data_IF_166405601882
#
_entry.id   IF_166405601882
#
_cell.length_a   1.000
_cell.length_b   1.000
_cell.length_c   1.000
_cell.angle_alpha   90.00
_cell.angle_beta   90.00
_cell.angle_gamma   90.00
#
_symmetry.space_group_name_H-M   'P 1'
#
loop_
_entity.id
_entity.type
_entity.pdbx_description
1 polymer ?
#
# COMPACT_ATOMS: atom_id res chain seq x y z
N UNK A 1 -2.81 35.05 11.07
CA UNK A 1 -3.53 33.62 11.55
C UNK A 1 -2.97 33.53 12.93
N UNK A 2 -2.53 33.87 14.09
CA UNK A 2 -2.25 33.88 15.35
C UNK A 2 -3.00 33.77 16.64
N UNK A 3 -4.20 34.61 15.95
CA UNK A 3 -5.34 34.92 17.35
C UNK A 3 -6.45 34.15 17.45
N UNK A 4 -6.46 33.47 16.77
CA UNK A 4 -7.64 31.68 16.65
C UNK A 4 -7.07 31.09 17.19
N UNK A 5 -5.64 31.09 17.55
CA UNK A 5 -5.19 29.37 18.58
C UNK A 5 -5.20 30.04 19.88
N UNK A 6 -5.11 31.02 20.23
CA UNK A 6 -5.18 31.53 21.93
C UNK A 6 -6.79 31.75 22.56
N UNK A 7 -7.63 31.98 21.65
CA UNK A 7 -8.82 32.02 22.17
C UNK A 7 -9.70 30.27 22.14
N UNK A 8 -9.47 30.16 21.32
CA UNK A 8 -9.75 28.49 21.47
C UNK A 8 -8.92 27.39 22.75
N UNK A 9 -7.79 27.81 23.17
CA UNK A 9 -6.81 27.45 24.15
C UNK A 9 -7.51 27.85 25.43
N UNK A 10 -7.87 29.46 25.64
CA UNK A 10 -8.92 29.67 26.62
C UNK A 10 -10.31 29.13 27.05
N UNK A 11 -10.70 28.76 25.86
CA UNK A 11 -12.17 28.46 25.70
C UNK A 11 -12.23 26.84 26.24
N UNK A 12 -11.13 25.94 26.16
CA UNK A 12 -10.82 24.68 26.18
C UNK A 12 -10.70 24.64 27.94
N UNK A 13 -9.77 25.79 28.34
CA UNK A 13 -9.41 25.57 30.04
C UNK A 13 -10.63 26.08 30.84
N UNK A 14 -11.67 26.84 30.31
CA UNK A 14 -12.37 27.07 30.93
C UNK A 14 -13.61 26.22 31.43
N UNK A 15 -14.03 25.07 30.09
CA UNK A 15 -14.77 24.66 30.22
C UNK A 15 -14.36 23.13 30.74
N UNK A 16 -13.24 22.58 31.42
CA UNK A 16 -12.48 21.73 31.91
C UNK A 16 -12.61 21.77 33.19
N UNK A 17 -12.78 22.85 34.62
CA UNK A 17 -12.64 23.29 35.64
C UNK A 17 -14.36 23.25 36.35
N UNK A 18 -15.89 22.96 35.03
CA UNK A 18 -17.10 23.07 35.68
C UNK A 18 -17.49 21.73 35.79
N UNK A 19 -16.69 20.85 35.00
CA UNK A 19 -17.31 19.23 35.39
C UNK A 19 -16.60 18.17 36.28
N UNK A 20 -15.96 18.90 36.97
CA UNK A 20 -15.12 17.95 38.07
C UNK A 20 -15.65 18.02 39.51
N UNK A 21 -16.90 17.51 39.55
CA UNK A 21 -17.42 17.91 40.54
C UNK A 21 -19.10 16.60 41.04
N UNK A 22 -19.42 16.42 40.02
CA UNK A 22 -20.69 15.51 39.86
C UNK A 22 -20.45 13.92 39.17
N UNK A 23 -19.24 13.64 38.50
CA UNK A 23 -19.48 12.65 38.60
C UNK A 23 -18.62 11.23 39.15
N UNK A 24 -18.42 11.50 40.29
CA UNK A 24 -17.52 10.66 41.35
C UNK A 24 -18.44 9.34 41.81
N UNK A 25 -19.80 9.54 41.29
CA UNK A 25 -20.32 8.05 41.90
C UNK A 25 -20.81 7.21 40.92
N UNK A 26 -20.70 7.15 39.65
CA UNK A 26 -21.44 6.67 38.57
C UNK A 26 -20.29 5.29 37.71
N UNK A 27 -18.72 5.84 38.10
CA UNK A 27 -18.06 5.38 37.28
C UNK A 27 -17.20 3.87 37.37
N UNK A 28 -17.21 3.12 38.74
CA UNK A 28 -16.77 1.81 39.31
C UNK A 28 -17.01 0.80 38.37
N UNK A 29 -17.63 0.56 37.01
CA UNK A 29 -17.99 -0.53 36.80
C UNK A 29 -17.55 -0.12 34.92
N UNK A 30 -16.61 0.58 34.60
CA UNK A 30 -15.86 0.73 33.47
C UNK A 30 -14.42 0.38 33.91
N UNK A 31 -14.57 -1.15 33.05
CA UNK A 31 -12.86 -1.25 33.08
C UNK A 31 -12.57 -0.48 31.41
N UNK A 32 -12.08 0.75 31.96
CA UNK A 32 -11.33 1.02 30.53
C UNK A 32 -9.70 0.08 29.97
N UNK A 33 -10.19 0.00 28.88
CA UNK A 33 -8.86 -1.23 28.32
C UNK A 33 -7.87 0.15 28.76
N UNK A 34 -6.74 -0.78 29.34
CA UNK A 34 -5.51 -0.08 29.56
C UNK A 34 -4.98 0.67 28.41
N UNK A 35 -5.10 1.99 28.60
CA UNK A 35 -3.95 2.96 27.32
C UNK A 35 -3.17 2.83 27.51
N UNK A 36 -1.87 1.71 27.00
CA UNK A 36 -0.51 2.42 26.87
C UNK A 36 -0.47 3.58 26.52
N UNK A 37 0.12 4.37 27.16
CA UNK A 37 0.69 5.19 27.05
C UNK A 37 1.96 5.12 26.68
N UNK A 38 2.54 4.47 25.16
CA UNK A 38 3.53 3.98 25.16
C UNK A 38 4.35 5.37 24.37
N UNK A 39 5.26 5.48 24.91
CA UNK A 39 6.17 6.52 25.02
C UNK A 39 7.30 6.69 23.71
N UNK A 40 6.83 7.03 22.52
CA UNK A 40 7.24 6.79 21.36
C UNK A 40 8.47 7.16 21.60
N UNK A 41 9.74 5.94 21.59
CA UNK A 41 10.77 6.43 21.48
C UNK A 41 10.90 7.08 20.37
N UNK A 42 12.26 7.89 20.27
CA UNK A 42 12.85 8.94 19.82
C UNK A 42 13.27 8.14 18.23
N UNK A 43 13.62 7.01 18.69
CA UNK A 43 14.27 5.99 17.92
C UNK A 43 13.08 5.61 16.41
N UNK A 44 12.10 5.70 17.06
CA UNK A 44 10.77 5.33 16.27
C UNK A 44 10.36 6.62 15.79
N UNK A 45 10.66 7.60 16.05
CA UNK A 45 9.96 8.75 15.68
C UNK A 45 10.99 9.45 14.60
N UNK A 46 12.02 8.98 14.18
CA UNK A 46 13.38 8.79 13.47
C UNK A 46 13.08 8.21 12.12
N UNK A 47 12.85 7.07 12.69
CA UNK A 47 12.70 5.63 11.86
C UNK A 47 11.27 6.11 11.06
N UNK A 48 10.20 6.26 11.35
CA UNK A 48 8.92 6.59 10.50
C UNK A 48 9.09 7.95 9.73
N UNK A 49 9.76 8.91 9.75
CA UNK A 49 10.38 10.26 9.41
C UNK A 49 11.06 10.12 8.21
N UNK A 50 11.88 8.41 8.38
CA UNK A 50 13.08 7.70 7.21
C UNK A 50 11.83 7.18 6.54
N UNK A 51 11.42 6.75 7.25
CA UNK A 51 10.28 5.94 6.37
C UNK A 51 8.83 6.49 5.21
N UNK A 52 8.72 7.71 5.82
CA UNK A 52 7.67 8.41 4.60
C UNK A 52 8.75 9.08 3.78
N UNK A 53 9.81 9.50 3.73
CA UNK A 53 10.88 10.42 2.77
C UNK A 53 10.93 9.14 1.81
N UNK A 54 11.33 7.95 2.30
CA UNK A 54 11.25 6.81 1.23
C UNK A 54 9.89 6.19 0.52
N UNK A 55 9.10 6.51 1.18
CA UNK A 55 7.71 6.22 0.50
C UNK A 55 7.31 7.85 -0.42
N UNK A 56 7.70 8.43 -0.36
CA UNK A 56 7.66 9.99 -0.99
C UNK A 56 8.91 9.52 -2.37
N UNK A 57 9.87 9.52 -2.26
CA UNK A 57 10.79 8.84 -3.05
C UNK A 57 10.50 7.82 -3.63
N UNK A 58 9.87 6.66 -3.15
CA UNK A 58 9.52 5.50 -3.79
C UNK A 58 8.17 5.65 -5.07
N UNK A 59 7.19 6.30 -4.55
CA UNK A 59 6.16 6.98 -5.37
C UNK A 59 6.34 7.76 -6.85
N UNK A 60 7.40 9.38 -6.17
CA UNK A 60 7.96 9.68 -7.21
C UNK A 60 8.83 8.68 -8.41
N UNK A 61 9.56 7.81 -7.66
CA UNK A 61 10.52 7.02 -9.16
C UNK A 61 9.39 5.92 -9.81
N UNK A 62 8.34 5.33 -8.76
CA UNK A 62 7.44 4.84 -9.96
C UNK A 62 6.88 5.66 -10.77
N UNK A 63 6.57 7.18 -11.17
CA UNK A 63 6.01 7.73 -12.12
C UNK A 63 6.88 7.51 -13.27
N UNK A 64 8.18 7.39 -13.15
CA UNK A 64 9.15 7.27 -14.07
C UNK A 64 9.36 5.83 -14.54
N UNK A 65 9.05 4.83 -13.42
CA UNK A 65 8.99 3.20 -13.49
C UNK A 65 7.34 3.02 -14.46
N UNK A 66 6.47 3.77 -14.28
CA UNK A 66 5.20 3.31 -15.34
C UNK A 66 5.71 3.57 -16.81
N UNK A 67 7.02 4.39 -17.47
CA UNK A 67 7.10 4.36 -18.59
C UNK A 67 7.73 3.28 -19.28
N UNK A 68 8.01 2.25 -17.80
CA UNK A 68 9.19 1.33 -18.31
C UNK A 68 7.82 -0.01 -18.82
N UNK A 69 6.82 0.26 -18.22
CA UNK A 69 5.46 -0.58 -18.44
C UNK A 69 4.64 -0.47 -20.11
N UNK A 70 4.79 0.56 -20.75
CA UNK A 70 4.33 0.56 -21.80
C UNK A 70 5.79 -0.01 -22.77
N UNK A 71 6.87 -0.43 -23.29
CA UNK A 71 7.26 -1.57 -24.26
C UNK A 71 6.42 -2.59 -23.91
N UNK A 72 6.71 -3.03 -22.72
CA UNK A 72 5.71 -4.29 -21.80
C UNK A 72 4.62 -4.75 -22.33
N UNK A 73 3.44 -3.39 -22.24
CA UNK A 73 2.13 -3.43 -22.91
C UNK A 73 2.52 -3.59 -24.67
N UNK A 74 3.13 -2.54 -25.55
CA UNK A 74 3.09 -2.61 -26.49
C UNK A 74 3.57 -4.23 -27.31
N UNK A 75 4.28 -4.83 -26.59
CA UNK A 75 5.24 -6.28 -27.09
C UNK A 75 4.11 -7.38 -27.37
N UNK A 76 3.14 -7.34 -26.59
CA UNK A 76 2.08 -8.42 -25.72
C UNK A 76 1.32 -8.03 -26.60
N UNK A 77 0.78 -6.37 -27.00
CA UNK A 77 -0.65 -6.10 -27.91
C UNK A 77 -0.26 -6.35 -29.41
N UNK A 78 1.41 -6.14 -29.63
CA UNK A 78 1.85 -6.62 -30.99
C UNK A 78 1.23 -8.33 -30.83
N UNK A 79 1.85 -8.91 -30.12
CA UNK A 79 2.22 -10.73 -29.90
C UNK A 79 0.59 -10.82 -30.15
N UNK A 80 -0.50 -10.23 -29.55
CA UNK A 80 -1.84 -10.36 -29.98
C UNK A 80 -2.33 -10.41 -31.60
N UNK A 81 -1.95 -9.41 -31.82
CA UNK A 81 -2.37 -8.70 -33.57
C UNK A 81 -1.51 -10.14 -34.68
N UNK A 82 -0.70 -10.86 -34.51
CA UNK A 82 0.65 -11.56 -34.95
C UNK A 82 -0.15 -12.87 -35.12
N UNK A 83 -0.55 -14.00 -36.13
CA UNK A 83 -0.88 -15.02 -36.18
C UNK A 83 0.02 -16.26 -36.29
N UNK A 84 0.88 -15.69 -35.76
CA UNK A 84 2.16 -16.93 -35.78
C UNK A 84 2.93 -17.48 -34.34
N UNK A 85 2.26 -16.84 -32.92
CA UNK A 85 2.17 -17.27 -31.73
C UNK A 85 1.81 -18.76 -31.41
N UNK A 86 3.16 -19.08 -31.03
CA UNK A 86 2.86 -20.71 -30.50
C UNK A 86 2.10 -20.48 -28.73
N UNK A 87 2.08 -19.58 -27.83
CA UNK A 87 1.26 -19.31 -26.99
C UNK A 87 0.16 -19.06 -27.30
N UNK A 88 -1.02 -19.77 -25.89
CA UNK A 88 -2.14 -19.73 -26.25
C UNK A 88 -2.82 -17.84 -26.24
N UNK A 89 -3.93 -17.83 -26.83
CA UNK A 89 -4.28 -16.58 -27.08
C UNK A 89 -4.65 -15.74 -25.56
N UNK A 90 -5.72 -16.61 -24.32
CA UNK A 90 -6.16 -16.12 -23.29
C UNK A 90 -4.60 -15.89 -22.22
N UNK A 91 -3.76 -15.94 -22.77
CA UNK A 91 -2.02 -15.79 -22.07
C UNK A 91 -1.67 -14.38 -22.33
N UNK A 92 -2.21 -14.19 -23.52
CA UNK A 92 -1.55 -12.71 -24.14
C UNK A 92 -2.59 -11.98 -23.33
N UNK A 93 -4.14 -12.14 -23.89
CA UNK A 93 -5.00 -11.22 -22.97
C UNK A 93 -4.38 -10.77 -21.69
N UNK A 94 -4.11 -12.41 -20.93
CA UNK A 94 -4.49 -12.26 -19.26
C UNK A 94 -2.99 -10.98 -19.02
N UNK A 95 -1.82 -11.04 -19.96
CA UNK A 95 -0.57 -10.15 -19.68
C UNK A 95 -0.83 -8.62 -20.29
N UNK A 96 -1.12 -8.58 -21.34
CA UNK A 96 -1.83 -7.35 -21.41
C UNK A 96 -2.41 -6.25 -20.50
N UNK A 97 -3.31 -7.44 -20.31
CA UNK A 97 -4.79 -7.10 -19.07
C UNK A 97 -3.56 -6.55 -17.19
N UNK A 98 -3.02 -7.34 -17.08
CA UNK A 98 -1.86 -6.68 -16.37
C UNK A 98 -1.16 -6.08 -16.17
N UNK A 99 -0.28 -5.76 -17.93
CA UNK A 99 0.76 -4.81 -18.22
C UNK A 99 0.00 -3.01 -17.55
N UNK A 100 -1.63 -3.21 -18.06
CA UNK A 100 -2.76 -1.84 -18.28
C UNK A 100 -2.84 -1.61 -17.14
N UNK A 101 -3.13 -2.51 -16.13
CA UNK A 101 -3.23 -2.79 -14.83
C UNK A 101 -2.13 -2.13 -14.00
N UNK A 102 -1.04 -2.27 -14.45
CA UNK A 102 0.38 -1.95 -13.76
C UNK A 102 0.51 -0.40 -13.96
N UNK A 103 0.13 0.03 -15.25
CA UNK A 103 0.10 1.55 -16.12
C UNK A 103 -0.81 2.11 -15.09
N UNK A 104 -2.27 2.16 -14.99
CA UNK A 104 -3.35 2.67 -13.75
C UNK A 104 -3.15 2.29 -12.74
N UNK A 105 -2.38 1.44 -11.94
CA UNK A 105 -1.70 1.50 -10.41
C UNK A 105 -1.31 3.23 -10.44
N UNK A 106 0.09 2.77 -11.35
CA UNK A 106 1.41 4.53 -11.26
C UNK A 106 0.77 5.33 -10.78
N UNK A 107 -0.10 4.99 -12.42
CA UNK A 107 -0.82 6.79 -12.27
C UNK A 107 -1.87 6.52 -11.51
N UNK A 108 -2.93 6.31 -10.74
CA UNK A 108 -3.48 6.41 -9.70
C UNK A 108 -2.58 6.69 -8.17
N UNK A 109 -1.56 6.20 -8.40
CA UNK A 109 -0.79 6.09 -7.18
C UNK A 109 -0.20 7.53 -7.07
N UNK A 110 0.46 8.15 -8.43
CA UNK A 110 0.88 9.22 -8.57
C UNK A 110 -0.37 10.26 -8.27
N UNK A 111 -1.44 10.14 -8.74
CA UNK A 111 -2.33 11.17 -8.82
C UNK A 111 -2.81 11.47 -7.39
N UNK A 112 -2.88 10.56 -6.22
CA UNK A 112 -2.86 10.92 -5.07
C UNK A 112 -1.29 11.64 -4.47
N UNK A 113 -0.53 10.99 -4.56
CA UNK A 113 0.61 12.07 -4.01
C UNK A 113 0.40 13.12 -4.48
N UNK A 114 -0.11 13.78 -6.07
CA UNK A 114 0.17 15.18 -6.60
C UNK A 114 -0.76 16.20 -5.73
N UNK A 115 -2.16 15.18 -5.25
CA UNK A 115 -3.33 15.44 -4.81
C UNK A 115 -2.52 15.96 -2.97
N UNK A 116 -1.65 15.28 -2.41
CA UNK A 116 -0.99 15.19 -1.17
C UNK A 116 -0.23 16.46 -1.23
N UNK A 117 0.36 16.48 -2.01
CA UNK A 117 1.62 17.66 -2.04
C UNK A 117 0.81 19.40 -2.49
N UNK A 118 -0.44 19.13 -2.65
CA UNK A 118 -1.16 20.83 -3.39
C UNK A 118 -0.61 20.88 -4.78
N UNK A 119 -0.29 20.01 -5.60
CA UNK A 119 0.12 20.10 -6.94
C UNK A 119 -0.83 20.36 -7.59
N UNK A 120 -2.03 19.78 -7.54
CA UNK A 120 -3.49 20.11 -8.28
C UNK A 120 -4.23 20.58 -7.00
N UNK A 121 -4.82 22.17 -7.49
CA UNK A 121 -6.09 22.39 -6.65
C UNK A 121 -7.11 22.09 -6.72
N UNK A 122 -8.02 21.11 -5.91
CA UNK A 122 -9.11 20.08 -6.17
C UNK A 122 -9.61 21.05 -5.03
N UNK A 123 -10.98 21.15 -4.95
CA UNK A 123 -11.88 21.52 -3.93
C UNK A 123 -11.57 20.71 -2.34
N UNK A 124 -11.06 20.13 -2.47
CA UNK A 124 -10.71 18.77 -1.39
C UNK A 124 -9.73 17.97 -1.31
N UNK A 125 -8.28 18.24 -1.45
CA UNK A 125 -7.12 17.96 -1.53
C UNK A 125 -6.22 16.72 -0.81
N UNK A 126 -7.05 16.45 0.42
CA UNK A 126 -6.71 15.21 1.27
C UNK A 126 -7.90 14.23 1.51
N UNK A 127 -9.09 14.68 0.86
CA UNK A 127 -10.44 13.93 0.40
C UNK A 127 -9.97 12.79 -0.97
N UNK A 128 -9.49 13.63 -2.24
CA UNK A 128 -9.27 13.13 -2.75
C UNK A 128 -7.61 12.22 -3.34
N UNK A 129 -6.70 12.72 -2.74
CA UNK A 129 -5.52 12.37 -2.24
C UNK A 129 -5.58 10.47 -1.44
N UNK A 130 -6.58 10.56 -0.25
CA UNK A 130 -7.15 9.14 0.43
C UNK A 130 -8.22 8.66 -0.47
N UNK A 131 -9.32 8.98 -1.06
CA UNK A 131 -9.85 7.92 -2.08
C UNK A 131 -8.99 7.54 -3.38
N UNK A 132 -7.96 8.03 -4.08
CA UNK A 132 -7.20 7.98 -4.80
C UNK A 132 -6.17 6.61 -4.40
N UNK A 133 -5.36 6.30 -3.17
CA UNK A 133 -4.72 5.82 -2.69
C UNK A 133 -5.57 4.48 -2.09
N UNK A 134 -6.81 4.43 -1.98
CA UNK A 134 -7.95 3.48 -2.24
C UNK A 134 -7.89 2.48 -3.25
N UNK A 135 -8.24 3.46 -4.13
CA UNK A 135 -8.49 2.82 -5.77
C UNK A 135 -7.41 2.03 -6.30
N UNK A 136 -6.11 3.05 -5.81
CA UNK A 136 -4.81 2.19 -6.11
C UNK A 136 -4.79 0.83 -5.13
N UNK A 137 -5.17 0.44 -4.25
CA UNK A 137 -4.87 -0.07 -3.75
C UNK A 137 -6.07 -1.43 -3.76
N UNK A 138 -7.19 -1.14 -4.72
CA UNK A 138 -7.99 -2.21 -4.91
C UNK A 138 -7.29 -2.62 -6.50
N UNK A 139 -7.01 -1.84 -7.31
CA UNK A 139 -6.37 -1.91 -8.53
C UNK A 139 -5.55 -2.66 -8.47
N UNK A 140 -4.40 -2.93 -7.37
CA UNK A 140 -3.29 -3.83 -6.86
C UNK A 140 -3.86 -4.76 -6.60
N UNK A 141 -5.34 -5.07 -5.84
CA UNK A 141 -5.53 -6.52 -5.47
C UNK A 141 -6.15 -7.04 -6.67
N UNK A 142 -6.60 -6.62 -7.65
CA UNK A 142 -7.36 -7.34 -8.84
C UNK A 142 -6.06 -7.67 -9.46
N UNK A 143 -4.84 -7.11 -9.93
CA UNK A 143 -3.73 -7.61 -10.12
C UNK A 143 -3.13 -9.01 -9.55
N UNK A 144 -2.74 -8.55 -8.17
CA UNK A 144 -2.82 -9.56 -7.46
C UNK A 144 -3.46 -11.15 -7.23
N UNK A 145 -4.58 -10.66 -7.60
CA UNK A 145 -5.45 -12.08 -7.78
C UNK A 145 -5.94 -12.49 -9.34
N UNK A 146 -5.36 -11.69 -9.90
CA UNK A 146 -5.33 -12.34 -11.29
C UNK A 146 -3.65 -13.21 -11.14
N UNK A 147 -2.51 -12.88 -10.76
CA UNK A 147 -1.40 -13.36 -10.59
C UNK A 147 -1.59 -14.83 -10.12
N UNK A 148 -2.01 -14.79 -8.79
CA UNK A 148 -2.46 -16.27 -7.85
C UNK A 148 -2.96 -16.95 -9.10
N UNK A 149 -4.28 -16.53 -9.75
CA UNK A 149 -4.84 -17.64 -10.63
C UNK A 149 -4.15 -18.08 -11.46
N UNK A 150 -3.38 -17.31 -12.08
CA UNK A 150 -2.29 -17.41 -13.18
C UNK A 150 -1.53 -18.45 -12.99
N UNK A 151 -0.87 -18.16 -11.77
CA UNK A 151 0.30 -19.11 -11.11
C UNK A 151 0.18 -20.71 -11.03
N UNK A 152 -1.40 -20.67 -10.36
CA UNK A 152 -1.87 -21.80 -10.20
C UNK A 152 -2.72 -22.66 -11.70
N UNK A 153 -3.17 -21.85 -12.43
CA UNK A 153 -3.34 -22.23 -13.93
C UNK A 153 -2.41 -22.78 -14.44
N UNK A 154 -1.03 -22.15 -15.01
CA UNK A 154 0.17 -22.05 -15.80
C UNK A 154 0.85 -23.23 -14.98
N UNK A 155 1.10 -23.51 -13.68
CA UNK A 155 1.92 -24.94 -13.63
C UNK A 155 0.92 -25.83 -13.27
N UNK A 156 1.61 -26.88 -14.01
CA UNK A 156 0.81 -28.51 -13.95
C UNK A 156 0.93 -28.82 -12.33
N UNK A 157 0.80 -29.44 -11.54
CA UNK A 157 0.77 -29.94 -9.97
C UNK A 157 1.83 -30.46 -10.55
N UNK A 158 2.51 -31.37 -11.48
CA UNK A 158 3.81 -32.37 -11.23
C UNK A 158 4.77 -31.32 -10.93
N UNK A 159 4.92 -30.24 -11.12
CA UNK A 159 5.98 -28.99 -11.31
C UNK A 159 5.96 -28.13 -9.75
N UNK A 160 5.64 -28.66 -9.10
CA UNK A 160 5.42 -27.75 -7.89
C UNK A 160 6.56 -27.44 -6.90
N UNK A 161 7.46 -26.78 -7.77
CA UNK A 161 8.94 -27.16 -6.87
C UNK A 161 8.87 -25.90 -5.84
N UNK A 162 9.96 -25.76 -5.25
CA UNK A 162 10.35 -24.88 -4.23
C UNK A 162 10.11 -23.70 -4.30
N UNK A 163 10.74 -23.27 -5.96
CA UNK A 163 10.80 -21.32 -6.35
C UNK A 163 9.15 -21.03 -6.63
N UNK A 164 7.94 -22.51 -7.15
CA UNK A 164 7.12 -22.11 -7.10
C UNK A 164 6.06 -21.81 -5.96
N UNK A 165 6.53 -22.17 -4.76
CA UNK A 165 6.08 -22.27 -3.46
C UNK A 165 6.40 -21.24 -2.83
N UNK A 166 7.25 -20.53 -3.14
CA UNK A 166 8.16 -19.20 -2.71
C UNK A 166 7.31 -17.86 -3.39
N UNK A 167 6.95 -18.04 -4.87
CA UNK A 167 6.22 -17.26 -5.59
C UNK A 167 5.09 -16.94 -5.24
N UNK A 168 3.84 -18.36 -4.62
CA UNK A 168 2.90 -18.16 -4.39
C UNK A 168 3.09 -17.63 -3.22
N UNK A 169 4.36 -18.12 -2.21
CA UNK A 169 3.88 -17.09 -1.02
C UNK A 169 4.26 -15.72 -0.47
N UNK A 170 5.05 -15.14 -2.01
CA UNK A 170 5.39 -14.06 -2.14
C UNK A 170 4.03 -13.25 -2.39
N UNK A 171 2.97 -13.78 -3.71
CA UNK A 171 1.96 -13.20 -3.28
C UNK A 171 0.95 -13.33 -2.60
N UNK A 172 0.50 -14.53 -2.22
CA UNK A 172 -0.19 -14.32 -0.68
C UNK A 172 -0.28 -14.00 0.60
N UNK A 173 1.20 -13.77 0.76
CA UNK A 173 1.39 -12.56 1.82
C UNK A 173 0.79 -11.22 1.92
N UNK A 174 0.39 -10.96 0.34
CA UNK A 174 0.26 -9.50 0.16
C UNK A 174 -1.01 -9.47 0.56
N UNK A 175 -1.88 -10.76 0.46
CA UNK A 175 -3.29 -10.22 0.03
C UNK A 175 -3.80 -9.71 1.40
N UNK A 176 -3.56 -9.74 2.81
CA UNK A 176 -3.91 -9.10 4.20
C UNK A 176 -3.34 -7.84 4.08
N UNK A 177 -2.53 -7.67 3.51
CA UNK A 177 -1.95 -5.90 2.80
C UNK A 177 -2.53 -5.20 2.38
N UNK A 178 -2.90 -5.92 0.62
CA UNK A 178 -4.41 -5.14 -0.20
C UNK A 178 -5.35 -5.23 0.64
N UNK A 179 -5.98 -6.07 1.43
CA UNK A 179 -7.55 -6.01 2.22
C UNK A 179 -6.96 -4.68 3.23
N UNK A 180 -5.68 -4.48 3.94
CA UNK A 180 -5.71 -3.33 4.78
C UNK A 180 -5.80 -2.26 4.36
N UNK A 181 -5.26 -1.82 3.25
CA UNK A 181 -5.16 -0.72 2.58
C UNK A 181 -6.35 -0.55 1.44
N UNK A 182 -7.43 -1.54 1.52
CA UNK A 182 -8.47 -1.19 0.57
C UNK A 182 -10.02 -0.84 1.25
N UNK A 183 -9.40 -0.80 2.42
CA UNK A 183 -10.85 -0.28 3.43
C UNK A 183 -9.92 0.69 4.08
N UNK A 184 -11.33 1.56 4.36
CA UNK A 184 -11.25 3.19 4.92
C UNK A 184 -10.77 2.98 5.77
N UNK A 185 -11.08 2.12 6.88
CA UNK A 185 -10.84 1.44 8.49
C UNK A 185 -9.86 0.80 8.54
N UNK A 186 -9.40 0.15 7.97
CA UNK A 186 -7.99 -0.48 8.34
C UNK A 186 -8.36 -1.74 8.70
N UNK A 187 -8.17 -2.97 8.45
CA UNK A 187 -8.48 -4.64 9.11
C UNK A 187 -7.38 -4.80 10.02
N UNK A 188 -5.83 -4.41 9.65
CA UNK A 188 -4.55 -5.20 10.53
C UNK A 188 -4.52 -3.70 11.28
N UNK A 189 -3.65 -4.02 12.19
CA UNK A 189 -2.96 -3.66 13.26
C UNK A 189 -1.32 -3.23 12.66
N UNK A 190 -0.44 -1.67 13.03
CA UNK A 190 0.46 -1.82 12.82
C UNK A 190 1.85 -2.45 12.46
N UNK A 191 1.23 -3.39 13.59
CA UNK A 191 2.49 -4.72 13.67
C UNK A 191 2.83 -5.54 12.90
N UNK A 192 1.64 -5.96 12.32
CA UNK A 192 1.52 -7.24 11.14
C UNK A 192 1.47 -6.67 9.50
N UNK A 193 1.02 -5.04 9.59
CA UNK A 193 1.46 -4.87 8.13
C UNK A 193 3.31 -4.66 8.19
N UNK A 194 3.78 -4.00 9.09
CA UNK A 194 5.18 -4.45 9.39
C UNK A 194 5.51 -5.73 9.15
N UNK A 195 4.78 -6.95 9.70
CA UNK A 195 5.35 -8.21 9.22
C UNK A 195 4.81 -9.09 8.16
N UNK A 196 3.92 -8.41 7.67
CA UNK A 196 4.01 -9.00 5.94
C UNK A 196 4.64 -7.99 4.87
N UNK A 197 4.63 -6.48 4.71
CA UNK A 197 5.54 -6.25 3.98
C UNK A 197 7.02 -6.47 4.08
N UNK A 198 7.47 -6.64 5.61
CA UNK A 198 8.91 -6.87 5.69
C UNK A 198 8.99 -8.59 4.99
N UNK A 199 8.00 -9.52 5.52
CA UNK A 199 8.14 -10.88 4.60
C UNK A 199 8.11 -10.65 2.76
N UNK A 200 7.50 -10.00 2.62
CA UNK A 200 7.12 -9.73 0.95
C UNK A 200 8.51 -9.38 0.45
N UNK A 201 9.51 -8.08 1.32
CA UNK A 201 10.26 -7.74 1.04
C UNK A 201 11.88 -8.38 0.91
N UNK A 202 11.71 -9.21 1.90
CA UNK A 202 12.65 -10.57 2.44
C UNK A 202 13.28 -10.98 0.98
N UNK A 203 12.41 -11.49 0.34
CA UNK A 203 12.64 -12.49 -0.49
C UNK A 203 13.32 -11.61 -1.54
N UNK A 204 13.08 -10.57 -2.23
CA UNK A 204 13.86 -9.78 -3.17
C UNK A 204 14.75 -9.31 -2.70
N UNK A 205 15.05 -8.45 -1.18
CA UNK A 205 15.82 -8.39 -0.86
C UNK A 205 17.43 -9.53 -0.62
N UNK A 206 17.20 -11.32 -0.36
CA UNK A 206 17.83 -11.96 -0.45
C UNK A 206 18.15 -12.17 -2.20
N UNK A 207 17.31 -12.21 -3.07
CA UNK A 207 17.35 -12.37 -4.09
C UNK A 207 18.55 -11.47 -4.91
N UNK A 208 18.09 -10.10 -4.71
CA UNK A 208 19.29 -9.16 -5.13
C UNK A 208 20.58 -9.28 -4.22
N UNK A 209 20.80 -9.59 -3.13
CA UNK A 209 21.67 -9.71 -2.44
C UNK A 209 22.72 -10.87 -3.00
N UNK A 210 22.58 -12.19 -3.24
CA UNK A 210 22.70 -13.35 -4.20
C UNK A 210 22.97 -12.92 -5.69
N UNK A 211 22.56 -12.10 -6.17
CA UNK A 211 22.94 -11.38 -7.74
C UNK A 211 24.15 -10.67 -7.60
N UNK A 212 24.73 -10.29 -6.37
CA UNK A 212 25.45 -8.98 -6.01
C UNK A 212 26.64 -10.50 -5.22
N UNK A 213 27.17 -11.05 -6.47
CA UNK A 213 28.51 -11.89 -6.96
C UNK A 213 29.77 -11.32 -7.20
N UNK A 214 30.01 -10.21 -5.69
CA UNK A 214 31.60 -9.74 -6.29
C UNK A 214 32.36 -11.09 -7.07
N UNK A 215 32.34 -11.00 -8.00
CA UNK A 215 33.49 -11.65 -9.19
C UNK A 215 34.13 -10.52 -9.93
#
# INVERSE_FOLDING_TARGET
>A
MQWYKLTQFLKSTIITNTNNADDEKCSILNYEKPVLVESESKLAGHLKKINSYLADIRIFNRLTDSIKYMPWLIDEYHALTSPSSSVPKLDRYVNVIQALNCIVLELLENAGWLTDHDWVGTNDNPWWSFETYIWCCRVWGVYLVIEIIEIIRRTPVAKWNKSWRINLFKNVIQIPLVLHWSLRDGCLTPFWVGVCGSGASWWNFKDMWSSIDLS
#
